data_IF_318761799233
#
_entry.id   IF_318761799233
#
_cell.length_a   1.000
_cell.length_b   1.000
_cell.length_c   1.000
_cell.angle_alpha   90.00
_cell.angle_beta   90.00
_cell.angle_gamma   90.00
#
_symmetry.space_group_name_H-M   'P 1'
#
loop_
_entity.id
_entity.type
_entity.pdbx_description
1 polymer ?
#
# COMPACT_ATOMS: atom_id res chain seq x y z
N UNK A 1 0.66 -22.51 -11.85
CA UNK A 1 1.16 -22.20 -13.18
C UNK A 1 0.80 -21.08 -13.28
N UNK A 2 -0.29 -20.25 -12.91
CA UNK A 2 -0.68 -18.94 -13.32
C UNK A 2 0.51 -17.43 -12.65
N UNK A 3 0.78 -17.68 -11.28
CA UNK A 3 2.59 -16.75 -11.36
C UNK A 3 3.30 -16.50 -12.25
N UNK A 4 3.65 -17.76 -12.78
CA UNK A 4 4.24 -18.18 -13.67
C UNK A 4 4.11 -17.54 -15.15
N UNK A 5 3.10 -17.69 -15.68
CA UNK A 5 2.57 -17.03 -16.89
C UNK A 5 3.36 -15.46 -16.59
N UNK A 6 2.16 -14.59 -15.47
CA UNK A 6 2.15 -13.50 -15.15
C UNK A 6 3.71 -12.53 -15.30
N UNK A 7 4.36 -13.51 -14.40
CA UNK A 7 5.81 -13.04 -14.66
C UNK A 7 6.62 -13.21 -16.14
N UNK A 8 6.18 -13.83 -16.85
CA UNK A 8 6.64 -14.15 -17.78
C UNK A 8 6.33 -13.10 -19.09
N UNK A 9 4.85 -12.79 -18.88
CA UNK A 9 4.70 -11.87 -19.44
C UNK A 9 4.79 -10.21 -19.20
N UNK A 10 5.19 -9.75 -17.36
CA UNK A 10 5.98 -8.89 -17.33
C UNK A 10 7.21 -8.60 -17.95
N UNK A 11 8.05 -9.43 -17.51
CA UNK A 11 9.21 -9.51 -18.21
C UNK A 11 8.82 -9.38 -19.97
N UNK A 12 8.34 -9.38 -20.71
CA UNK A 12 8.43 -9.31 -21.78
C UNK A 12 7.69 -8.17 -22.15
N UNK A 13 7.05 -7.61 -21.83
CA UNK A 13 6.52 -6.10 -21.13
C UNK A 13 7.59 -5.35 -21.41
N UNK A 14 7.79 -5.18 -20.20
CA UNK A 14 9.12 -4.56 -19.37
C UNK A 14 10.30 -4.22 -19.79
N UNK A 15 11.28 -5.76 -20.26
CA UNK A 15 12.09 -5.81 -20.27
C UNK A 15 13.29 -6.79 -19.51
N UNK A 16 13.93 -8.14 -19.27
CA UNK A 16 14.63 -8.74 -18.58
C UNK A 16 15.24 -8.26 -17.91
N UNK A 17 16.47 -6.56 -18.96
CA UNK A 17 16.95 -6.06 -18.59
C UNK A 17 16.86 -5.25 -17.57
N UNK A 18 15.50 -4.27 -17.77
CA UNK A 18 15.18 -3.38 -16.82
C UNK A 18 14.30 -3.69 -15.62
N UNK A 19 13.97 -4.91 -15.68
CA UNK A 19 13.26 -5.17 -14.39
C UNK A 19 14.51 -4.77 -13.12
N UNK A 20 15.41 -5.56 -13.20
CA UNK A 20 15.71 -5.64 -11.72
C UNK A 20 16.23 -4.18 -11.49
N UNK A 21 16.70 -3.52 -12.57
CA UNK A 21 16.74 -2.02 -12.07
C UNK A 21 16.00 -1.11 -11.34
N UNK A 22 14.18 -1.47 -12.00
CA UNK A 22 13.52 -1.07 -11.78
C UNK A 22 13.53 -1.88 -10.03
N UNK A 23 13.20 -2.68 -10.01
CA UNK A 23 13.04 -3.49 -8.71
C UNK A 23 13.97 -3.08 -7.61
N UNK A 24 15.47 -2.50 -7.93
CA UNK A 24 16.08 -2.09 -6.80
C UNK A 24 15.53 -0.32 -6.69
N UNK A 25 15.46 -0.02 -7.75
CA UNK A 25 15.00 1.23 -7.10
C UNK A 25 13.56 1.51 -6.41
N UNK A 26 12.98 0.63 -6.21
CA UNK A 26 12.09 0.87 -5.86
C UNK A 26 11.71 0.19 -4.82
N UNK A 27 13.18 -0.56 -4.76
CA UNK A 27 13.46 -1.20 -2.93
C UNK A 27 13.77 0.12 -2.06
N UNK A 28 15.31 0.37 -2.85
CA UNK A 28 15.68 2.03 -2.23
C UNK A 28 14.35 2.91 -1.82
N UNK A 29 13.36 3.15 -3.00
CA UNK A 29 12.06 4.34 -2.25
C UNK A 29 11.81 3.38 -1.08
N UNK A 30 11.40 2.30 -0.95
CA UNK A 30 10.39 1.88 0.03
C UNK A 30 11.58 2.12 1.58
N UNK A 31 12.90 1.80 1.60
CA UNK A 31 13.71 1.73 2.53
C UNK A 31 13.80 3.44 2.75
N UNK A 32 13.92 4.17 2.00
CA UNK A 32 13.76 5.79 2.05
C UNK A 32 12.30 6.14 3.23
N UNK A 33 11.19 5.55 2.72
CA UNK A 33 9.79 5.96 3.22
C UNK A 33 9.68 5.19 4.41
N UNK A 34 10.02 4.05 4.70
CA UNK A 34 9.92 3.36 5.96
C UNK A 34 11.23 4.05 6.79
N UNK A 35 12.04 4.56 6.42
CA UNK A 35 12.91 5.54 7.34
C UNK A 35 12.69 6.94 7.85
N UNK A 36 11.65 7.74 6.81
CA UNK A 36 11.20 8.53 7.03
C UNK A 36 10.09 8.28 8.23
N UNK A 37 9.28 6.72 7.84
CA UNK A 37 8.05 6.91 9.06
C UNK A 37 8.73 6.82 10.02
N UNK A 38 9.51 5.86 10.42
CA UNK A 38 10.09 5.43 11.66
C UNK A 38 10.74 6.81 12.41
N UNK A 39 11.43 7.99 11.83
CA UNK A 39 11.50 9.16 11.90
C UNK A 39 10.44 9.78 12.66
N UNK A 40 9.55 10.46 11.69
CA UNK A 40 8.24 10.80 12.28
C UNK A 40 7.47 10.58 13.27
N UNK A 41 7.54 9.31 13.86
CA UNK A 41 6.86 8.18 14.78
C UNK A 41 7.89 8.83 15.96
N UNK A 42 8.91 8.46 15.23
CA UNK A 42 10.17 8.77 16.52
C UNK A 42 9.86 10.20 17.44
N UNK A 43 9.66 11.50 16.60
CA UNK A 43 9.51 12.96 16.86
C UNK A 43 7.77 12.57 17.81
N UNK A 44 6.79 12.32 16.65
CA UNK A 44 5.25 12.12 17.67
C UNK A 44 5.50 11.72 18.87
N UNK A 45 6.03 10.23 18.98
CA UNK A 45 6.15 9.98 20.28
C UNK A 45 7.13 10.50 21.54
N UNK A 46 7.86 11.98 21.04
CA UNK A 46 8.71 12.56 21.71
C UNK A 46 7.91 13.41 22.41
N UNK A 47 7.10 13.98 21.33
CA UNK A 47 6.19 15.25 21.60
C UNK A 47 5.19 15.13 22.12
N UNK A 48 4.30 13.71 22.35
CA UNK A 48 3.02 13.43 22.78
C UNK A 48 2.69 12.68 23.83
N UNK A 49 4.01 11.50 24.08
CA UNK A 49 4.06 10.99 24.80
C UNK A 49 3.18 9.78 25.25
N UNK A 50 3.16 9.38 26.25
CA UNK A 50 1.92 7.93 26.16
C UNK A 50 1.08 7.58 25.76
N UNK A 51 0.55 8.84 24.96
CA UNK A 51 -1.00 9.30 24.31
C UNK A 51 -0.92 8.61 22.77
N UNK A 52 0.24 8.19 22.42
CA UNK A 52 0.62 6.84 20.91
C UNK A 52 0.29 5.82 21.40
N UNK A 53 0.32 5.11 22.40
CA UNK A 53 0.66 3.58 22.60
C UNK A 53 -0.70 3.28 22.28
N UNK A 54 -1.89 3.99 23.03
CA UNK A 54 -3.15 3.52 22.92
C UNK A 54 -3.66 3.67 21.23
N UNK A 55 -2.99 4.02 20.00
CA UNK A 55 -3.22 3.48 18.50
C UNK A 55 -2.81 2.21 18.54
N UNK A 56 -3.74 1.29 18.16
CA UNK A 56 -3.47 0.31 17.84
C UNK A 56 -2.11 0.05 16.56
N UNK A 57 -1.09 0.33 16.52
CA UNK A 57 -0.02 0.47 15.37
C UNK A 57 0.09 -0.72 14.97
N UNK A 58 -0.52 -1.99 15.62
CA UNK A 58 0.25 -3.67 15.42
C UNK A 58 -1.48 -3.94 14.16
N UNK A 59 -2.70 -3.22 14.24
CA UNK A 59 -2.98 -3.02 12.62
C UNK A 59 -2.97 -2.61 11.43
N UNK A 60 -1.58 -1.77 11.60
CA UNK A 60 -1.30 -1.01 10.50
C UNK A 60 0.33 -2.23 10.16
N UNK A 61 0.39 -3.10 10.40
CA UNK A 61 1.68 -3.77 10.35
C UNK A 61 1.83 -4.35 8.72
N UNK A 62 2.59 -3.45 8.31
CA UNK A 62 2.54 -4.01 6.30
C UNK A 62 3.14 -5.20 6.10
N UNK A 63 3.97 -5.91 7.15
CA UNK A 63 4.06 -7.02 6.65
C UNK A 63 3.32 -8.39 6.85
N UNK A 64 1.84 -7.95 7.42
CA UNK A 64 0.72 -8.67 7.88
C UNK A 64 -0.13 -8.29 6.30
N UNK A 65 0.13 -7.38 5.91
CA UNK A 65 -1.16 -7.14 4.38
C UNK A 65 -0.29 -7.90 3.62
N UNK A 66 0.87 -7.42 3.23
CA UNK A 66 1.80 -8.30 1.86
C UNK A 66 1.61 -10.13 2.49
N UNK A 67 1.77 -10.23 3.53
CA UNK A 67 1.73 -11.78 3.99
C UNK A 67 0.55 -12.30 2.98
N UNK A 68 -0.67 -11.44 3.94
CA UNK A 68 -1.93 -12.08 3.29
C UNK A 68 -1.81 -12.17 1.74
N UNK A 69 -1.66 -10.97 1.02
CA UNK A 69 -1.78 -11.20 -0.48
C UNK A 69 -0.35 -12.22 -0.89
N UNK A 70 0.52 -12.48 -0.29
CA UNK A 70 1.15 -13.67 -0.66
C UNK A 70 0.19 -14.72 -0.56
N UNK A 71 -0.05 -14.78 0.42
CA UNK A 71 -0.75 -16.58 0.80
C UNK A 71 -1.93 -16.61 0.19
N UNK A 72 -3.19 -15.60 0.11
CA UNK A 72 -3.79 -15.48 -0.86
C UNK A 72 -4.11 -16.10 -2.46
N UNK A 73 -4.30 -16.66 -2.62
CA UNK A 73 -4.32 -17.49 -4.39
C UNK A 73 -5.33 -16.86 -5.12
N UNK A 74 -6.44 -15.50 -4.65
CA UNK A 74 -6.74 -15.41 -5.57
C UNK A 74 -8.05 -14.07 -5.23
N UNK A 75 -7.46 -12.86 -6.21
CA UNK A 75 -8.40 -11.96 -6.68
C UNK A 75 -7.58 -10.33 -5.59
N UNK A 76 -7.05 -9.42 -6.12
CA UNK A 76 -6.63 -8.20 -5.31
C UNK A 76 -7.68 -8.09 -4.66
N UNK A 77 -7.60 -6.82 -3.62
CA UNK A 77 -9.18 -6.50 -2.75
C UNK A 77 -9.76 -5.60 -3.70
N UNK A 78 -11.15 -5.69 -3.92
CA UNK A 78 -11.90 -4.63 -5.01
C UNK A 78 -10.97 -3.50 -4.73
N UNK A 79 -9.98 -2.72 -5.80
CA UNK A 79 -9.73 -1.20 -5.71
C UNK A 79 -10.66 -0.16 -5.42
N UNK A 80 -11.44 0.54 -4.45
CA UNK A 80 -11.94 1.16 -4.58
C UNK A 80 -12.11 1.77 -5.73
N UNK A 81 -13.46 1.58 -6.77
CA UNK A 81 -13.50 2.61 -7.71
C UNK A 81 -13.95 3.84 -7.79
N UNK A 82 -12.48 4.28 -7.61
CA UNK A 82 -12.69 5.98 -7.64
C UNK A 82 -14.20 6.55 -8.54
N UNK A 83 -15.41 6.08 -8.11
CA UNK A 83 -16.19 6.62 -9.34
C UNK A 83 -15.83 7.92 -9.21
N UNK A 84 -15.28 8.51 -10.71
CA UNK A 84 -15.48 9.79 -11.54
C UNK A 84 -16.88 9.98 -11.45
N UNK A 85 -17.03 11.01 -10.84
CA UNK A 85 -18.50 11.66 -10.95
C UNK A 85 -18.47 12.56 -12.21
N UNK A 86 -19.69 12.40 -13.03
CA UNK A 86 -19.72 13.20 -13.88
C UNK A 86 -20.04 14.37 -13.51
N UNK A 87 -19.55 15.42 -14.36
CA UNK A 87 -20.03 16.57 -14.50
C UNK A 87 -21.59 17.00 -14.20
N UNK A 88 -21.78 17.32 -13.24
CA UNK A 88 -23.40 17.66 -12.29
C UNK A 88 -23.76 16.44 -11.45
N UNK A 89 -23.15 15.14 -11.10
CA UNK A 89 -23.70 14.22 -10.37
C UNK A 89 -23.23 14.72 -9.17
N UNK A 90 -24.45 14.87 -8.23
CA UNK A 90 -23.72 14.77 -6.64
C UNK A 90 -23.32 13.59 -6.06
N UNK A 91 -22.16 14.14 -5.33
CA UNK A 91 -21.70 12.75 -4.73
C UNK A 91 -22.84 12.46 -3.36
N UNK A 92 -22.80 10.91 -2.85
CA UNK A 92 -23.71 10.65 -2.21
C UNK A 92 -23.88 10.63 -0.75
N UNK A 93 -24.55 11.66 -0.22
CA UNK A 93 -24.39 12.18 1.20
C UNK A 93 -25.23 11.02 1.77
N UNK A 94 -24.62 10.44 3.32
CA UNK A 94 -25.20 10.28 4.13
C UNK A 94 -25.85 11.12 4.87
N UNK A 95 -26.81 10.66 5.17
CA UNK A 95 -28.00 11.64 5.79
C UNK A 95 -27.86 11.24 7.60
N UNK A 96 -27.85 10.16 7.98
CA UNK A 96 -27.59 9.42 9.25
C UNK A 96 -26.08 10.25 9.95
N UNK A 97 -25.52 10.49 9.24
CA UNK A 97 -23.88 11.65 10.22
C UNK A 97 -24.81 12.34 11.11
N UNK A 98 -25.39 11.96 12.14
CA UNK A 98 -25.98 13.29 13.02
C UNK A 98 -25.77 12.92 14.45
#
# INVERSE_FOLDING_TARGET
MEIGAIAVVAVIVFGPDRLPGLARQAAQFVKTVRQMAESAKSELGKELGDEFKDINLRDLDPRAAVRDVILSDTTPPPVPSVRILRPGEIPPFDSEAT
#
